data_IF_570902879567
#
_entry.id   IF_570902879567
#
_cell.length_a   1.000
_cell.length_b   1.000
_cell.length_c   1.000
_cell.angle_alpha   90.00
_cell.angle_beta   90.00
_cell.angle_gamma   90.00
#
_symmetry.space_group_name_H-M   'P 1'
#
loop_
_entity.id
_entity.type
_entity.pdbx_description
1 polymer ?
#
# COMPACT_ATOMS: atom_id res chain seq x y z
N UNK A 1 -19.97 -0.02 -15.09
CA UNK A 1 -18.74 0.47 -15.77
C UNK A 1 -18.19 1.29 -15.30
N UNK A 2 -17.74 1.64 -14.01
CA UNK A 2 -16.79 3.77 -14.07
C UNK A 2 -15.71 3.51 -13.78
N UNK A 3 -14.50 3.33 -14.84
CA UNK A 3 -13.37 4.09 -14.98
C UNK A 3 -13.01 5.20 -15.11
N UNK A 4 -11.99 6.27 -14.54
CA UNK A 4 -10.73 5.71 -14.18
C UNK A 4 -10.47 6.05 -12.64
N UNK A 5 -9.71 4.93 -11.81
CA UNK A 5 -9.24 4.80 -10.81
C UNK A 5 -8.87 5.65 -10.28
N UNK A 6 -8.25 6.90 -10.45
CA UNK A 6 -7.05 8.03 -9.92
C UNK A 6 -7.98 8.79 -8.80
N UNK A 7 -8.27 9.73 -9.59
CA UNK A 7 -9.42 10.84 -9.62
C UNK A 7 -10.38 10.69 -8.39
N UNK A 8 -11.15 9.47 -8.88
CA UNK A 8 -12.35 9.35 -7.47
C UNK A 8 -11.43 8.85 -6.38
N UNK A 9 -9.96 7.97 -6.13
CA UNK A 9 -9.23 7.75 -5.28
C UNK A 9 -8.66 8.93 -4.57
N UNK A 10 -8.57 10.23 -5.36
CA UNK A 10 -7.94 11.31 -4.75
C UNK A 10 -8.56 12.10 -3.48
N UNK A 11 -10.10 12.05 -4.22
CA UNK A 11 -11.22 12.78 -4.07
C UNK A 11 -11.32 12.05 -2.95
N UNK A 12 -11.99 10.54 -2.85
CA UNK A 12 -12.12 9.54 -1.77
C UNK A 12 -11.43 9.76 -0.40
N UNK A 13 -10.04 9.56 -0.75
CA UNK A 13 -9.10 10.18 0.02
C UNK A 13 -9.10 11.75 0.85
N UNK A 14 -9.33 12.85 0.24
CA UNK A 14 -9.74 14.24 0.86
C UNK A 14 -10.76 13.97 1.58
N UNK A 15 -12.07 13.50 1.51
CA UNK A 15 -12.97 13.11 1.68
C UNK A 15 -12.93 12.52 3.29
N UNK A 16 -12.44 10.98 3.16
CA UNK A 16 -12.12 10.32 4.66
C UNK A 16 -10.60 10.84 4.98
N UNK A 17 -10.39 11.89 4.63
CA UNK A 17 -9.49 12.76 5.48
C UNK A 17 -9.87 13.88 6.81
N UNK A 18 -11.30 14.74 5.43
CA UNK A 18 -11.95 15.45 6.35
C UNK A 18 -12.89 14.82 7.65
N UNK A 19 -13.68 13.59 7.31
CA UNK A 19 -14.33 12.14 8.33
C UNK A 19 -13.47 11.94 9.61
N UNK A 20 -12.30 11.89 9.03
CA UNK A 20 -10.93 11.83 10.14
C UNK A 20 -11.21 13.01 11.20
N UNK A 21 -10.40 14.22 10.41
CA UNK A 21 -10.98 15.38 11.12
C UNK A 21 -11.88 15.41 12.12
N UNK A 22 -13.41 15.47 11.83
CA UNK A 22 -14.26 15.72 12.46
C UNK A 22 -14.48 14.56 13.49
N UNK A 23 -13.84 13.74 13.41
CA UNK A 23 -14.01 12.03 13.89
C UNK A 23 -15.42 11.36 14.06
N UNK A 24 -15.62 11.86 12.73
CA UNK A 24 -17.09 10.78 12.24
C UNK A 24 -16.27 9.50 11.94
N UNK A 25 -16.93 8.43 12.89
CA UNK A 25 -16.73 6.81 12.18
C UNK A 25 -15.28 7.03 11.69
N UNK A 26 -14.17 7.20 12.95
CA UNK A 26 -12.82 6.98 12.16
C UNK A 26 -12.24 5.68 12.41
N UNK A 27 -12.95 4.75 12.72
CA UNK A 27 -12.45 3.06 12.39
C UNK A 27 -12.73 2.68 11.10
N UNK A 28 -14.21 3.06 10.33
CA UNK A 28 -14.72 2.74 9.00
C UNK A 28 -13.56 3.75 7.95
N UNK A 29 -13.56 5.12 8.63
CA UNK A 29 -13.02 5.90 7.63
C UNK A 29 -11.07 5.29 7.64
N UNK A 30 -10.73 5.49 8.26
CA UNK A 30 -9.32 4.62 8.63
C UNK A 30 -9.22 3.68 7.62
N UNK A 31 -9.80 2.34 8.16
CA UNK A 31 -9.98 1.47 6.97
C UNK A 31 -10.26 1.37 5.50
N UNK A 32 -11.16 2.59 5.48
CA UNK A 32 -11.36 3.26 3.79
C UNK A 32 -10.05 3.49 3.37
N UNK A 33 -9.05 4.58 4.05
CA UNK A 33 -8.10 5.10 3.61
C UNK A 33 -7.08 4.47 3.43
N UNK A 34 -7.06 3.49 4.47
CA UNK A 34 -5.74 2.03 3.90
C UNK A 34 -5.91 2.04 2.65
N UNK A 35 -7.45 1.27 2.63
CA UNK A 35 -7.64 0.77 1.47
C UNK A 35 -7.46 1.60 -0.25
N UNK A 36 -7.56 2.66 -0.02
CA UNK A 36 -7.08 4.01 -1.04
C UNK A 36 -6.30 3.88 -1.18
N UNK A 37 -5.29 3.76 -0.57
CA UNK A 37 -3.99 4.17 -0.12
C UNK A 37 -2.67 2.74 -0.71
N UNK A 38 -3.53 1.40 -0.38
CA UNK A 38 -3.28 -0.11 -1.01
C UNK A 38 -3.60 0.36 -2.59
N UNK A 39 -4.78 0.80 -3.03
CA UNK A 39 -5.08 0.66 -4.34
C UNK A 39 -4.38 1.73 -4.99
N UNK A 40 -3.56 2.91 -4.63
CA UNK A 40 -2.52 4.02 -5.11
C UNK A 40 -0.99 3.38 -5.06
N UNK A 41 -0.81 1.89 -4.69
CA UNK A 41 0.68 1.69 -3.95
C UNK A 41 1.18 2.39 -3.13
N UNK A 42 0.66 2.97 -1.94
CA UNK A 42 1.23 3.73 -1.08
C UNK A 42 1.05 2.96 0.05
N UNK A 43 2.37 1.82 -0.09
CA UNK A 43 2.00 1.12 0.90
C UNK A 43 2.14 1.63 2.45
N UNK A 44 3.18 2.30 2.41
CA UNK A 44 4.29 3.24 4.15
C UNK A 44 2.78 3.73 4.88
N UNK A 45 2.00 4.63 3.78
CA UNK A 45 0.90 5.57 4.75
C UNK A 45 -0.35 4.73 4.57
N UNK A 46 -0.52 3.16 4.29
CA UNK A 46 -1.77 2.59 4.23
C UNK A 46 -1.70 1.98 5.30
N UNK A 47 0.18 1.45 5.60
CA UNK A 47 0.59 0.60 7.00
C UNK A 47 0.30 1.98 8.58
N UNK A 48 0.47 2.94 7.89
CA UNK A 48 0.34 4.02 9.22
C UNK A 48 -1.39 4.14 9.85
N UNK A 49 -2.12 4.20 8.80
CA UNK A 49 -3.82 3.69 8.67
C UNK A 49 -3.81 2.67 9.58
N UNK A 50 -4.11 1.75 9.50
CA UNK A 50 -3.89 0.50 9.63
C UNK A 50 -3.20 0.08 11.05
N UNK A 51 -2.32 0.42 11.69
CA UNK A 51 -1.46 0.51 12.60
C UNK A 51 -2.11 1.60 13.53
N UNK A 52 -2.66 2.72 13.39
CA UNK A 52 -3.85 3.61 13.98
C UNK A 52 -4.95 2.59 14.32
N UNK A 53 -5.63 1.93 13.95
CA UNK A 53 -7.13 1.33 13.62
C UNK A 53 -6.96 0.36 14.34
N UNK A 54 -5.59 -0.62 14.39
CA UNK A 54 -5.54 -1.56 14.96
C UNK A 54 -5.09 -1.20 16.80
N UNK A 55 -4.31 -0.21 16.80
CA UNK A 55 -4.53 0.38 18.13
C UNK A 55 -5.41 0.74 18.94
N UNK A 56 -6.53 1.12 17.84
CA UNK A 56 -8.04 1.43 18.31
C UNK A 56 -8.86 0.00 18.76
N UNK A 57 -9.05 -0.75 18.02
CA UNK A 57 -9.60 -1.83 17.77
C UNK A 57 -8.63 -2.64 17.55
N UNK A 58 -8.18 -3.46 18.61
CA UNK A 58 -6.87 -4.45 18.46
C UNK A 58 -7.56 -5.85 17.64
N UNK A 59 -8.73 -6.10 17.76
CA UNK A 59 -9.64 -7.57 17.45
C UNK A 59 -10.41 -6.81 16.34
N UNK A 60 -10.19 -5.95 15.45
CA UNK A 60 -11.08 -5.70 14.55
C UNK A 60 -10.76 -6.83 13.31
N UNK A 61 -11.37 -7.49 12.83
CA UNK A 61 -11.08 -8.64 11.90
C UNK A 61 -10.96 -7.99 10.82
N UNK A 62 -11.30 -7.12 10.14
CA UNK A 62 -11.66 -6.53 8.67
C UNK A 62 -9.59 -5.52 8.49
N UNK A 63 -9.47 -5.26 9.97
CA UNK A 63 -8.32 -4.68 9.77
C UNK A 63 -6.97 -5.60 9.51
N UNK A 64 -6.95 -6.50 10.26
CA UNK A 64 -6.19 -7.44 10.58
C UNK A 64 -5.96 -8.33 8.74
N UNK A 65 -7.15 -8.32 8.11
CA UNK A 65 -7.14 -9.17 7.37
C UNK A 65 -6.51 -8.30 5.74
N UNK A 66 -6.79 -6.51 5.86
CA UNK A 66 -6.49 -5.69 4.68
C UNK A 66 -4.56 -5.69 5.75
N UNK A 67 -4.67 -6.08 6.55
CA UNK A 67 -2.67 -5.76 6.88
C UNK A 67 -1.74 -6.91 6.53
N UNK A 68 -2.95 -8.11 7.09
CA UNK A 68 -2.03 -9.28 5.86
C UNK A 68 -2.02 -9.18 4.25
N UNK A 69 -2.90 -8.70 3.59
CA UNK A 69 -3.02 -8.63 2.19
C UNK A 69 -2.28 -7.49 2.18
N UNK A 70 -2.07 -6.21 2.62
CA UNK A 70 -0.77 -5.46 2.60
C UNK A 70 0.45 -5.53 2.83
N UNK A 71 0.73 -6.90 3.81
CA UNK A 71 2.25 -7.55 3.71
C UNK A 71 2.17 -8.31 2.43
N UNK A 72 1.73 -9.26 2.20
CA UNK A 72 1.64 -10.03 0.95
C UNK A 72 1.87 -8.89 -0.67
N UNK A 73 1.18 -8.10 -0.80
CA UNK A 73 1.51 -6.82 -1.54
C UNK A 73 2.94 -6.24 -1.32
N UNK A 74 3.32 -5.69 -0.41
CA UNK A 74 4.93 -5.14 -0.31
C UNK A 74 5.80 -6.21 -0.39
N UNK A 75 5.28 -7.78 -0.22
CA UNK A 75 6.64 -8.96 -0.13
C UNK A 75 6.80 -9.23 -2.14
N UNK A 76 5.83 -9.15 -2.48
CA UNK A 76 5.38 -9.45 -3.68
C UNK A 76 6.48 -8.45 -4.92
N UNK A 77 6.07 -6.86 -4.45
CA UNK A 77 6.99 -5.63 -5.08
C UNK A 77 8.43 -5.87 -4.59
N UNK A 78 8.62 -5.97 -3.05
CA UNK A 78 9.84 -6.36 -2.76
C UNK A 78 10.63 -7.33 -3.47
N UNK A 79 10.20 -8.53 -3.87
CA UNK A 79 10.47 -9.54 -4.77
C UNK A 79 10.61 -9.47 -6.06
N UNK A 80 10.23 -8.34 -6.75
CA UNK A 80 10.33 -8.20 -8.11
C UNK A 80 11.49 -6.87 -8.13
N UNK A 81 11.33 -6.57 -7.11
CA UNK A 81 12.49 -5.14 -7.43
C UNK A 81 13.97 -5.96 -6.86
N UNK A 82 13.94 -6.83 -5.60
CA UNK A 82 15.35 -7.59 -5.65
C UNK A 82 15.74 -8.11 -6.78
N UNK A 83 14.76 -9.44 -7.69
CA UNK A 83 14.94 -9.94 -9.13
C UNK A 83 15.66 -9.13 -10.26
N UNK A 84 14.88 -7.43 -10.35
CA UNK A 84 15.67 -6.81 -10.94
C UNK A 84 16.84 -6.27 -11.15
N UNK A 85 17.22 -6.24 -9.56
CA UNK A 85 18.37 -5.59 -9.40
C UNK A 85 19.85 -6.68 -9.09
N UNK A 86 19.50 -7.82 -9.23
CA UNK A 86 20.23 -9.00 -9.45
C UNK A 86 20.02 -9.66 -10.84
N UNK A 87 19.15 -9.19 -11.74
CA UNK A 87 19.49 -9.95 -13.16
C UNK A 87 20.09 -8.36 -14.08
N UNK A 88 20.10 -7.06 -13.24
CA UNK A 88 20.85 -6.49 -13.79
C UNK A 88 22.29 -6.68 -13.23
N UNK A 89 23.01 -6.74 -12.45
CA UNK A 89 24.02 -7.24 -11.73
C UNK A 89 24.95 -7.80 -12.93
N UNK A 90 23.99 -9.21 -13.12
CA UNK A 90 24.40 -10.26 -13.89
C UNK A 90 24.86 -9.78 -15.34
N UNK A 91 23.77 -9.35 -15.66
CA UNK A 91 24.36 -8.78 -17.12
C UNK A 91 25.13 -7.59 -17.51
N UNK A 92 25.25 -6.88 -16.47
CA UNK A 92 26.66 -6.14 -16.48
C UNK A 92 27.91 -6.90 -15.95
N UNK A 93 28.37 -7.69 -15.43
CA UNK A 93 29.09 -8.87 -15.13
C UNK A 93 29.38 -9.49 -16.56
N UNK A 94 28.44 -10.00 -17.08
CA UNK A 94 28.69 -10.54 -17.72
C UNK A 94 29.34 -9.99 -19.39
N UNK A 95 28.39 -8.61 -19.38
CA UNK A 95 29.35 -7.31 -20.22
C UNK A 95 30.71 -7.22 -20.31
N UNK A 96 31.05 -6.90 -18.80
CA UNK A 96 32.23 -6.87 -18.64
C UNK A 96 33.11 -8.06 -19.18
N UNK A 97 33.02 -8.86 -18.64
CA UNK A 97 33.70 -10.20 -18.89
C UNK A 97 33.63 -10.42 -20.62
N UNK A 98 32.61 -9.70 -21.53
CA UNK A 98 32.78 -10.32 -22.77
C UNK A 98 33.22 -9.17 -23.49
N UNK A 99 33.59 -8.37 -23.04
CA UNK A 99 34.70 -6.99 -23.31
C UNK A 99 35.94 -7.21 -23.41
N UNK A 100 36.46 -8.36 -22.61
CA UNK A 100 38.05 -8.68 -22.45
C UNK A 100 38.22 -9.67 -22.87
#
# INVERSE_FOLDING_TARGET
MCSPEREHLDLAIELLEELVRVKYNITTSMYQLALCHIKRREYKKARRHLDMLLRLEPRNHAALTLRSLLFNLLYDDAMKGSLFVIMASLCAIAAYKLWK
#
